data_IF_156560925821
#
_entry.id   IF_156560925821
#
_cell.length_a   1.000
_cell.length_b   1.000
_cell.length_c   1.000
_cell.angle_alpha   90.00
_cell.angle_beta   90.00
_cell.angle_gamma   90.00
#
_symmetry.space_group_name_H-M   'P 1'
#
loop_
_entity.id
_entity.type
_entity.pdbx_description
1 polymer ?
#
# COMPACT_ATOMS: atom_id res chain seq x y z
N UNK A 1 17.43 -32.16 -2.50
CA UNK A 1 16.97 -32.11 -1.46
C UNK A 1 16.88 -31.01 -0.84
N UNK A 2 16.42 -30.12 -0.53
CA UNK A 2 15.74 -28.94 0.06
C UNK A 2 15.26 -29.40 1.27
N UNK A 3 16.20 -29.37 2.55
CA UNK A 3 16.04 -28.67 3.85
C UNK A 3 14.91 -27.95 4.17
N UNK A 4 13.82 -28.69 4.62
CA UNK A 4 12.25 -27.87 5.17
C UNK A 4 12.99 -27.05 6.34
N UNK A 5 13.74 -25.37 6.20
CA UNK A 5 13.93 -24.91 7.08
C UNK A 5 12.69 -24.89 7.87
N UNK A 6 12.40 -25.64 9.03
CA UNK A 6 11.12 -25.49 10.24
C UNK A 6 11.23 -24.25 10.76
N UNK A 7 11.02 -23.06 10.36
CA UNK A 7 10.90 -21.81 10.92
C UNK A 7 10.04 -21.67 12.14
N UNK A 8 10.90 -21.57 13.42
CA UNK A 8 9.83 -21.22 14.19
C UNK A 8 9.38 -20.13 14.45
N UNK A 9 8.31 -20.03 14.19
CA UNK A 9 7.88 -18.32 14.19
C UNK A 9 7.98 -18.37 15.54
N UNK A 10 7.77 -17.05 16.47
CA UNK A 10 7.23 -16.73 18.23
C UNK A 10 5.84 -16.84 17.88
N UNK A 11 5.60 -17.92 19.22
CA UNK A 11 4.34 -18.15 19.12
C UNK A 11 3.24 -17.27 19.42
N UNK A 12 3.89 -15.85 19.36
CA UNK A 12 2.57 -14.59 19.68
C UNK A 12 2.77 -14.50 18.16
N UNK A 13 3.19 -14.75 16.88
CA UNK A 13 3.56 -14.06 15.84
C UNK A 13 2.02 -15.44 14.76
N UNK A 14 1.68 -16.49 15.40
CA UNK A 14 0.79 -17.61 14.88
C UNK A 14 -0.10 -17.17 15.35
N UNK A 15 -0.71 -16.44 16.91
CA UNK A 15 -1.69 -16.44 17.06
C UNK A 15 -2.20 -14.90 16.66
N UNK A 16 -0.93 -13.96 15.92
CA UNK A 16 -1.67 -13.04 15.82
C UNK A 16 -1.84 -13.49 13.71
N UNK A 17 -1.38 -14.02 13.46
CA UNK A 17 -1.29 -14.49 11.92
C UNK A 17 -2.95 -15.37 11.91
N UNK A 18 -3.23 -15.85 13.09
CA UNK A 18 -4.41 -16.75 13.06
C UNK A 18 -6.06 -15.83 13.43
N UNK A 19 -5.45 -14.79 14.40
CA UNK A 19 -6.73 -14.06 14.59
C UNK A 19 -6.88 -13.03 13.41
N UNK A 20 -5.42 -12.66 12.48
CA UNK A 20 -6.34 -11.83 11.37
C UNK A 20 -6.83 -12.19 10.40
N UNK A 21 -6.07 -13.84 10.43
CA UNK A 21 -7.09 -14.57 9.19
C UNK A 21 -8.68 -14.61 9.49
N UNK A 22 -9.06 -15.18 10.80
CA UNK A 22 -10.08 -15.10 11.35
C UNK A 22 -10.73 -13.58 10.70
N UNK A 23 -10.08 -13.02 11.35
CA UNK A 23 -10.83 -11.03 10.86
C UNK A 23 -11.33 -10.49 9.72
N UNK A 24 -10.15 -11.50 8.40
CA UNK A 24 -10.51 -10.71 7.32
C UNK A 24 -11.01 -12.22 6.61
N UNK A 25 -11.80 -13.51 6.87
CA UNK A 25 -12.59 -14.43 6.57
C UNK A 25 -14.04 -14.05 5.75
N UNK A 26 -14.74 -12.78 6.80
CA UNK A 26 -15.60 -12.11 6.24
C UNK A 26 -15.12 -11.15 4.99
N UNK A 27 -14.40 -11.22 4.99
CA UNK A 27 -13.88 -9.85 3.60
C UNK A 27 -13.47 -10.28 2.19
N UNK A 28 -13.66 -12.09 2.43
CA UNK A 28 -13.70 -13.31 1.12
C UNK A 28 -11.70 -12.59 0.69
N UNK A 29 -10.95 -12.41 1.50
CA UNK A 29 -9.72 -11.85 0.94
C UNK A 29 -8.77 -13.55 0.23
N UNK A 30 -9.62 -14.19 -0.73
CA UNK A 30 -8.68 -15.51 -1.28
C UNK A 30 -7.25 -14.79 -1.77
N UNK A 31 -6.20 -14.76 -0.67
CA UNK A 31 -5.15 -14.29 -1.65
C UNK A 31 -4.11 -13.52 -0.61
N UNK A 32 -4.44 -13.44 0.58
CA UNK A 32 -3.91 -12.29 1.55
C UNK A 32 -2.65 -12.88 1.99
N UNK A 33 -1.36 -12.19 1.74
CA UNK A 33 0.02 -12.51 1.76
C UNK A 33 -0.58 -13.49 3.32
N UNK A 34 0.75 -14.89 3.45
CA UNK A 34 0.99 -15.03 4.57
C UNK A 34 2.35 -14.99 5.41
N UNK A 35 2.52 -14.69 6.15
CA UNK A 35 3.94 -14.59 7.07
C UNK A 35 5.09 -15.07 6.29
N UNK A 36 5.04 -16.21 6.10
CA UNK A 36 6.20 -16.88 5.20
C UNK A 36 6.60 -15.22 3.65
N UNK A 37 5.59 -14.97 3.41
CA UNK A 37 5.41 -14.25 2.19
C UNK A 37 5.97 -12.46 2.20
N UNK A 38 5.62 -12.50 3.54
CA UNK A 38 5.97 -11.36 4.02
C UNK A 38 7.39 -11.15 4.74
N UNK A 39 7.58 -12.30 5.23
CA UNK A 39 9.24 -12.67 5.71
C UNK A 39 9.84 -12.29 4.26
N UNK A 40 9.74 -12.79 3.89
CA UNK A 40 10.62 -13.38 2.53
C UNK A 40 10.81 -12.19 1.39
N UNK A 41 9.99 -11.27 1.53
CA UNK A 41 9.76 -9.89 1.01
C UNK A 41 10.62 -8.52 1.74
N UNK A 42 10.61 -8.90 3.22
CA UNK A 42 11.02 -8.26 4.24
C UNK A 42 12.62 -8.25 3.49
N UNK A 43 13.16 -9.83 4.12
CA UNK A 43 14.52 -9.71 3.65
C UNK A 43 15.25 -9.95 2.58
N UNK A 44 14.34 -9.50 1.38
CA UNK A 44 15.03 -9.35 -0.13
C UNK A 44 14.64 -7.84 -0.07
N UNK A 45 13.82 -7.50 1.03
CA UNK A 45 13.73 -5.55 0.76
C UNK A 45 14.94 -5.04 1.54
N UNK A 46 15.64 -5.92 2.47
CA UNK A 46 17.03 -5.46 3.77
C UNK A 46 17.65 -5.93 2.58
N UNK A 47 18.16 -6.83 2.15
CA UNK A 47 19.27 -7.12 1.44
C UNK A 47 19.33 -6.22 0.24
N UNK A 48 18.95 -5.78 -0.59
CA UNK A 48 18.51 -4.28 -1.61
C UNK A 48 19.03 -3.28 -1.17
N UNK A 49 18.34 -2.71 0.18
CA UNK A 49 19.14 -2.42 1.19
C UNK A 49 20.36 -1.76 1.14
N UNK A 50 21.22 -2.94 1.80
CA UNK A 50 22.49 -3.03 2.16
C UNK A 50 23.28 -2.89 0.70
N UNK A 51 22.57 -3.61 -0.20
CA UNK A 51 23.49 -3.43 -1.49
C UNK A 51 23.50 -2.06 -2.37
N UNK A 52 22.71 -1.48 -1.83
CA UNK A 52 22.84 -0.33 -2.77
C UNK A 52 22.87 1.55 -2.12
N UNK A 53 23.14 0.98 -0.82
CA UNK A 53 23.30 2.11 0.33
C UNK A 53 21.78 2.77 0.83
N UNK A 54 20.67 2.06 0.34
CA UNK A 54 19.69 2.82 0.43
C UNK A 54 19.42 3.37 2.17
N UNK A 55 19.17 4.55 1.88
CA UNK A 55 19.27 5.54 3.22
C UNK A 55 17.84 6.31 2.74
N UNK A 56 16.93 6.85 4.00
CA UNK A 56 15.50 7.12 4.07
C UNK A 56 15.32 7.84 4.83
N UNK A 57 14.17 8.77 5.60
CA UNK A 57 13.60 8.87 6.59
C UNK A 57 13.40 8.19 7.77
N UNK A 58 12.99 6.94 7.20
CA UNK A 58 12.50 5.08 8.24
C UNK A 58 13.28 4.61 8.09
N UNK A 59 14.36 4.62 7.19
CA UNK A 59 15.43 3.50 7.02
C UNK A 59 15.90 2.85 8.51
N UNK A 60 16.51 3.83 9.22
CA UNK A 60 17.01 3.11 10.89
C UNK A 60 15.72 2.32 11.83
N UNK A 61 14.28 2.56 11.59
CA UNK A 61 13.23 2.17 12.17
C UNK A 61 12.66 0.90 11.19
N UNK A 62 13.10 0.38 9.75
CA UNK A 62 13.02 -0.98 8.92
C UNK A 62 14.11 -1.54 9.73
N UNK A 63 15.75 -1.35 9.73
CA UNK A 63 16.56 -2.26 10.64
C UNK A 63 15.84 -3.17 12.13
N UNK A 64 15.02 -2.03 12.95
CA UNK A 64 14.54 -2.24 14.14
C UNK A 64 13.41 -3.35 13.65
N UNK A 65 13.23 -3.53 12.57
CA UNK A 65 12.24 -4.77 12.00
C UNK A 65 12.76 -5.93 11.44
N UNK A 66 13.92 -5.93 11.90
CA UNK A 66 14.73 -6.99 11.36
C UNK A 66 13.92 -8.31 10.96
N UNK A 67 14.94 -8.92 9.88
CA UNK A 67 14.33 -9.73 8.73
C UNK A 67 14.07 -10.56 9.51
N UNK A 68 15.10 -11.18 10.40
CA UNK A 68 13.94 -12.50 11.04
C UNK A 68 13.17 -12.14 12.32
N UNK A 69 12.78 -10.81 12.68
CA UNK A 69 11.33 -10.93 13.47
C UNK A 69 10.37 -9.77 12.96
N UNK A 70 8.97 -10.74 12.70
CA UNK A 70 8.05 -9.78 12.47
C UNK A 70 7.54 -8.64 14.00
N UNK A 71 7.47 -7.55 13.33
CA UNK A 71 7.50 -6.71 14.25
C UNK A 71 6.27 -7.10 15.18
N UNK A 72 7.03 -7.08 16.52
CA UNK A 72 5.90 -7.52 17.78
C UNK A 72 4.87 -6.00 17.90
N UNK A 73 5.38 -5.22 18.05
CA UNK A 73 4.63 -3.77 18.34
C UNK A 73 4.23 -3.34 16.44
N UNK A 74 3.09 -3.28 15.95
CA UNK A 74 3.06 -2.12 14.98
C UNK A 74 3.35 -0.77 15.45
N UNK A 75 3.38 -0.24 16.55
CA UNK A 75 3.81 1.36 16.64
C UNK A 75 5.22 1.50 16.72
N UNK A 76 5.78 0.47 16.79
CA UNK A 76 7.45 0.12 16.62
C UNK A 76 8.03 -0.28 15.18
N UNK A 77 7.09 -0.79 14.57
CA UNK A 77 7.75 -0.72 12.94
C UNK A 77 7.49 0.13 12.50
N UNK A 78 8.72 0.46 11.92
CA UNK A 78 8.69 1.14 10.57
C UNK A 78 7.78 0.86 9.88
N UNK A 79 6.94 1.96 9.37
CA UNK A 79 5.57 2.20 8.90
C UNK A 79 5.81 1.46 7.40
N UNK A 80 6.82 1.91 6.75
CA UNK A 80 7.20 1.09 5.26
C UNK A 80 8.01 -0.14 5.66
N UNK A 81 7.75 -0.71 6.47
CA UNK A 81 8.02 -2.50 6.68
C UNK A 81 7.02 -3.26 5.84
N UNK A 82 7.19 -4.85 5.02
CA UNK A 82 6.34 -5.60 4.69
C UNK A 82 5.61 -5.91 5.98
N UNK A 83 5.72 -6.09 6.97
CA UNK A 83 4.93 -6.32 8.29
C UNK A 83 4.24 -5.39 8.73
N UNK A 84 4.47 -4.24 8.73
CA UNK A 84 3.56 -2.50 8.78
C UNK A 84 2.70 -2.75 7.74
N UNK A 85 2.86 -2.42 6.68
CA UNK A 85 1.92 -2.87 5.51
C UNK A 85 0.94 -3.53 5.52
N UNK A 86 1.64 -4.52 5.91
CA UNK A 86 0.46 -6.24 5.63
C UNK A 86 -0.96 -5.77 6.97
N UNK A 87 -0.10 -5.25 8.05
CA UNK A 87 -1.03 -4.98 9.49
C UNK A 87 -2.27 -4.03 9.04
N UNK A 88 -1.49 -2.76 8.49
CA UNK A 88 -2.08 -1.81 8.57
C UNK A 88 -3.35 -1.81 7.50
N UNK A 89 -2.89 -2.42 6.09
CA UNK A 89 -4.03 -3.40 5.32
C UNK A 89 -5.06 -3.88 5.48
N UNK A 90 -4.64 -4.98 6.76
CA UNK A 90 -5.43 -6.05 7.24
C UNK A 90 -6.63 -5.00 8.18
N UNK A 91 -6.23 -4.09 8.89
CA UNK A 91 -6.51 -3.17 9.73
C UNK A 91 -7.73 -2.24 8.92
N UNK A 92 -7.66 -1.62 8.35
CA UNK A 92 -8.29 -0.59 7.11
C UNK A 92 -9.23 -1.91 6.61
N UNK A 93 -9.38 -2.91 6.51
CA UNK A 93 -10.20 -3.57 5.33
C UNK A 93 -10.67 -4.25 5.91
N UNK A 94 -10.59 -4.70 6.85
CA UNK A 94 -11.71 -5.05 8.12
C UNK A 94 -12.69 -4.26 8.37
N UNK A 95 -11.87 -2.94 8.98
CA UNK A 95 -12.66 -1.55 9.50
C UNK A 95 -13.59 -0.81 8.35
N UNK A 96 -13.45 -0.76 7.14
CA UNK A 96 -14.18 -0.53 6.04
C UNK A 96 -15.14 -1.63 5.02
N UNK A 97 -14.40 -2.68 5.12
CA UNK A 97 -15.52 -3.71 4.52
C UNK A 97 -17.16 -3.78 4.72
N UNK A 98 -17.00 -3.92 6.28
CA UNK A 98 -18.58 -3.72 6.60
C UNK A 98 -19.52 -2.82 6.57
N UNK A 99 -18.90 -1.48 6.76
CA UNK A 99 -19.31 -0.16 6.54
C UNK A 99 -19.35 0.03 4.64
N UNK A 100 -18.71 -0.29 3.64
CA UNK A 100 -18.84 -0.29 2.39
C UNK A 100 -20.00 -1.01 2.35
N UNK A 101 -19.98 -1.93 2.63
CA UNK A 101 -20.82 -3.12 2.41
C UNK A 101 -22.49 -2.91 2.52
N UNK A 102 -22.29 -2.61 3.45
CA UNK A 102 -23.88 -2.16 4.02
C UNK A 102 -24.19 -0.73 3.31
N UNK A 103 -23.61 -0.04 2.16
CA UNK A 103 -24.17 0.86 1.70
C UNK A 103 -25.16 0.19 0.39
N UNK A 104 -26.30 1.26 0.55
CA UNK A 104 -27.01 1.19 -1.02
C UNK A 104 -26.80 1.38 -1.96
N UNK A 105 -26.07 2.51 -2.03
CA UNK A 105 -25.14 2.47 -3.67
C UNK A 105 -24.80 1.85 -3.49
N UNK A 106 -23.92 2.24 -5.28
CA UNK A 106 -22.63 1.45 -5.96
C UNK A 106 -21.91 1.54 -5.18
N UNK A 107 -20.42 0.73 -5.94
CA UNK A 107 -19.28 0.47 -5.05
C UNK A 107 -18.13 0.86 -6.31
N UNK A 108 -17.38 1.33 -6.63
CA UNK A 108 -16.61 1.56 -7.20
C UNK A 108 -15.15 1.80 -6.95
N UNK A 109 -14.04 0.65 -8.03
CA UNK A 109 -12.60 0.94 -7.79
C UNK A 109 -12.49 1.66 -8.42
N UNK A 110 -12.34 3.25 -8.60
CA UNK A 110 -11.56 4.66 -9.36
C UNK A 110 -10.16 3.92 -9.41
N UNK A 111 -9.39 4.65 -10.45
CA UNK A 111 -7.88 4.72 -11.14
C UNK A 111 -7.74 6.31 -11.66
N UNK A 112 -7.30 6.93 -11.54
CA UNK A 112 -6.79 8.11 -11.81
C UNK A 112 -5.13 8.18 -12.19
N UNK A 113 -4.93 8.58 -13.37
CA UNK A 113 -3.57 9.04 -13.54
C UNK A 113 -3.57 9.76 -14.04
N UNK A 114 -2.58 10.49 -15.01
CA UNK A 114 -1.90 11.40 -15.24
C UNK A 114 -0.49 11.73 -16.41
N UNK A 115 -0.27 12.09 -16.99
CA UNK A 115 0.64 12.37 -18.06
C UNK A 115 1.47 13.05 -17.40
N UNK A 116 1.40 13.75 -16.76
CA UNK A 116 1.96 15.18 -16.58
C UNK A 116 2.96 14.74 -15.19
N UNK A 117 2.41 13.42 -14.46
CA UNK A 117 3.03 12.73 -13.71
C UNK A 117 4.20 11.26 -13.93
N UNK A 118 4.03 12.00 -15.10
CA UNK A 118 5.41 10.80 -15.57
C UNK A 118 7.00 10.89 -15.00
N UNK A 119 7.57 10.86 -14.29
CA UNK A 119 9.10 10.78 -13.55
C UNK A 119 9.82 9.55 -14.60
N UNK A 120 10.70 10.05 -14.71
CA UNK A 120 11.71 9.23 -15.40
C UNK A 120 12.56 8.19 -14.21
N UNK A 121 13.23 6.78 -14.57
CA UNK A 121 13.44 6.13 -13.50
C UNK A 121 15.01 6.89 -12.76
N UNK A 122 14.58 6.36 -11.69
CA UNK A 122 15.72 7.55 -10.54
C UNK A 122 14.61 8.61 -9.56
N UNK A 123 13.59 9.37 -10.27
CA UNK A 123 13.02 10.32 -9.83
C UNK A 123 11.63 10.08 -8.97
N UNK A 124 11.46 8.71 -8.48
CA UNK A 124 10.35 8.22 -8.03
C UNK A 124 10.30 9.38 -6.26
N UNK A 125 11.38 9.31 -6.10
CA UNK A 125 11.73 10.31 -4.79
C UNK A 125 10.87 11.92 -4.93
N UNK A 126 10.29 12.22 -6.00
CA UNK A 126 9.99 13.35 -6.38
C UNK A 126 8.52 13.38 -6.30
N UNK A 127 7.89 12.29 -6.29
CA UNK A 127 6.81 12.10 -6.80
C UNK A 127 5.45 12.86 -5.53
N UNK A 128 4.94 13.77 -5.69
CA UNK A 128 4.41 14.66 -4.45
C UNK A 128 2.69 14.08 -3.78
N UNK A 129 2.81 12.20 -3.39
CA UNK A 129 1.64 11.80 -2.40
C UNK A 129 0.36 13.09 -1.86
N UNK A 130 1.04 13.49 -0.83
CA UNK A 130 0.40 14.44 -0.17
C UNK A 130 -0.73 15.62 -1.23
N UNK A 131 0.39 16.10 -2.26
CA UNK A 131 -0.31 16.69 -3.60
C UNK A 131 -1.48 16.04 -4.00
N UNK A 132 -1.16 15.11 -4.38
CA UNK A 132 -2.20 13.91 -5.37
C UNK A 132 -3.43 13.58 -4.62
N UNK A 133 -3.08 12.97 -3.32
CA UNK A 133 -4.59 12.98 -2.48
C UNK A 133 -4.82 14.21 -2.16
N UNK A 134 -4.32 15.36 -1.98
CA UNK A 134 -5.23 16.74 -1.77
C UNK A 134 -6.11 17.26 -2.70
N UNK A 135 -5.50 17.01 -4.37
CA UNK A 135 -6.15 17.14 -5.83
C UNK A 135 -7.89 16.35 -5.75
N UNK A 136 -7.14 14.94 -4.82
CA UNK A 136 -8.08 14.15 -5.52
C UNK A 136 -9.50 14.02 -4.45
N UNK A 137 -8.85 14.77 -2.91
CA UNK A 137 -10.13 14.74 -1.79
C UNK A 137 -10.65 15.97 -2.17
N UNK A 138 -10.28 17.61 -2.96
CA UNK A 138 -10.96 18.73 -3.02
C UNK A 138 -11.88 18.60 -4.56
N UNK A 139 -11.49 17.37 -5.28
CA UNK A 139 -12.42 16.57 -6.37
C UNK A 139 -13.30 15.87 -5.83
N UNK A 140 -13.51 15.27 -5.33
CA UNK A 140 -14.64 14.55 -4.10
C UNK A 140 -15.52 15.69 -3.42
N UNK A 141 -15.01 16.96 -2.91
CA UNK A 141 -15.32 17.84 -2.54
C UNK A 141 -16.51 18.72 -2.86
N UNK A 142 -16.44 18.64 -4.77
CA UNK A 142 -17.81 18.99 -5.44
C UNK A 142 -19.09 18.32 -5.67
N UNK A 143 -18.60 16.88 -5.13
CA UNK A 143 -19.66 16.35 -4.66
C UNK A 143 -20.55 16.73 -3.54
N UNK A 144 -22.20 16.38 -3.38
CA UNK A 144 -22.69 16.52 -2.19
C UNK A 144 -22.09 16.15 -0.93
N UNK A 145 -22.27 16.74 0.08
CA UNK A 145 -21.76 16.65 1.22
C UNK A 145 -22.14 15.00 2.48
N UNK A 146 -21.15 14.56 2.14
CA UNK A 146 -21.78 13.20 3.18
C UNK A 146 -21.13 12.26 1.62
N UNK A 147 -21.93 12.24 0.15
CA UNK A 147 -21.96 11.43 -0.34
C UNK A 147 -21.02 10.23 -0.41
N UNK A 148 -19.60 10.86 -0.62
CA UNK A 148 -18.69 9.84 -0.96
C UNK A 148 -18.26 9.47 0.35
N UNK A 149 -18.11 7.91 0.57
CA UNK A 149 -17.44 7.35 1.62
C UNK A 149 -16.18 6.17 1.01
N UNK A 150 -15.32 5.74 1.44
CA UNK A 150 -14.33 5.32 1.06
C UNK A 150 -13.17 4.91 1.51
N UNK A 151 -11.76 4.65 0.75
CA UNK A 151 -10.31 4.76 0.76
C UNK A 151 -9.75 5.13 -0.42
N UNK A 152 -9.03 5.96 -0.12
CA UNK A 152 -8.25 6.70 -1.18
C UNK A 152 -6.68 5.58 -1.39
N UNK A 153 -6.05 5.49 -2.04
CA UNK A 153 -4.37 5.19 -1.37
C UNK A 153 -3.43 5.18 -3.10
N UNK A 154 -2.11 5.41 -2.61
CA UNK A 154 -1.26 6.41 -3.87
C UNK A 154 -0.72 5.11 -4.47
N UNK A 155 -0.48 4.39 -5.63
CA UNK A 155 0.81 3.45 -6.30
C UNK A 155 1.03 4.23 -7.45
N UNK A 156 3.15 3.19 -7.39
CA UNK A 156 3.25 3.88 -8.46
C UNK A 156 3.68 2.84 -9.40
N UNK A 157 3.45 2.46 -10.80
CA UNK A 157 4.22 1.69 -11.59
C UNK A 157 5.25 1.83 -12.20
N UNK A 158 5.90 0.79 -12.83
CA UNK A 158 7.20 1.13 -13.94
C UNK A 158 6.23 0.70 -15.24
N UNK A 159 6.48 1.92 -16.33
CA UNK A 159 6.20 1.67 -17.79
C UNK A 159 7.24 1.62 -18.69
N UNK A 160 7.09 0.58 -19.70
CA UNK A 160 8.18 0.61 -20.89
C UNK A 160 7.29 0.20 -21.90
N UNK A 161 7.72 1.79 -22.68
CA UNK A 161 7.14 1.50 -24.01
C UNK A 161 8.45 2.21 -25.04
N UNK A 162 8.45 0.64 -26.10
CA UNK A 162 9.76 0.51 -26.76
C UNK A 162 11.52 1.22 -26.27
N UNK A 163 11.20 0.62 -25.00
CA UNK A 163 12.63 1.23 -24.31
C UNK A 163 12.56 2.42 -23.29
N UNK A 164 11.77 3.27 -23.72
CA UNK A 164 11.11 4.15 -22.95
C UNK A 164 10.38 3.65 -22.00
N UNK A 165 11.06 4.19 -20.22
CA UNK A 165 10.97 3.71 -19.32
C UNK A 165 10.46 5.09 -18.29
N UNK A 166 9.16 4.80 -17.31
CA UNK A 166 8.94 5.95 -16.63
C UNK A 166 8.28 5.45 -15.65
N UNK A 167 8.28 5.81 -14.21
CA UNK A 167 6.82 6.19 -13.80
C UNK A 167 5.68 6.52 -13.87
N UNK A 168 4.80 5.73 -13.26
CA UNK A 168 3.43 6.21 -13.23
C UNK A 168 2.58 6.30 -11.95
N UNK A 169 2.71 7.00 -11.70
CA UNK A 169 2.18 7.46 -10.00
C UNK A 169 0.44 7.67 -10.36
N UNK A 170 -0.62 6.82 -9.51
CA UNK A 170 -1.70 6.54 -9.82
C UNK A 170 -2.35 6.81 -8.41
N UNK A 171 -3.50 7.42 -8.42
CA UNK A 171 -4.49 7.56 -7.52
C UNK A 171 -5.25 6.46 -7.52
N UNK A 172 -5.49 5.42 -6.37
CA UNK A 172 -6.73 4.47 -6.44
C UNK A 172 -7.30 4.37 -5.52
N UNK A 173 -8.82 4.24 -5.92
CA UNK A 173 -9.96 4.16 -4.29
C UNK A 173 -10.99 3.59 -4.53
N UNK A 174 -11.40 2.57 -3.78
CA UNK A 174 -12.75 2.12 -3.31
C UNK A 174 -13.72 3.06 -2.65
N UNK A 175 -14.64 3.59 -3.55
CA UNK A 175 -15.85 4.47 -2.91
C UNK A 175 -16.85 3.77 -3.34
N UNK A 176 -18.13 4.40 -2.21
CA UNK A 176 -19.61 4.33 -2.55
C UNK A 176 -20.30 5.67 -2.26
N UNK A 177 -21.67 5.61 -3.10
CA UNK A 177 -22.63 6.99 -2.69
C UNK A 177 -23.14 7.60 -4.34
N UNK A 178 -22.30 8.21 -4.96
CA UNK A 178 -22.83 9.24 -5.81
C UNK A 178 -22.61 7.98 -7.53
N UNK A 179 -23.19 7.99 -8.04
CA UNK A 179 -22.77 7.51 -9.50
C UNK A 179 -22.16 7.69 -10.76
N UNK A 180 -21.99 6.76 -11.20
CA UNK A 180 -20.40 6.72 -12.33
C UNK A 180 -20.30 8.23 -13.01
N UNK A 181 -21.82 8.95 -13.51
CA UNK A 181 -21.44 9.64 -14.33
C UNK A 181 -21.11 11.18 -13.50
N UNK A 182 -21.50 11.35 -11.87
CA UNK A 182 -21.10 11.93 -11.08
C UNK A 182 -20.01 12.09 -10.36
N UNK A 183 -19.16 10.82 -10.54
CA UNK A 183 -17.76 10.42 -9.84
C UNK A 183 -17.09 11.12 -11.31
N UNK A 184 -17.45 10.87 -12.87
CA UNK A 184 -16.18 10.88 -13.87
C UNK A 184 -16.35 12.59 -13.34
N UNK A 185 -17.49 13.21 -13.66
CA UNK A 185 -17.54 14.53 -13.84
C UNK A 185 -16.76 15.09 -13.08
N UNK A 186 -16.64 14.75 -11.51
CA UNK A 186 -15.89 15.17 -10.37
C UNK A 186 -14.48 15.02 -10.89
N UNK A 187 -14.37 14.17 -11.19
CA UNK A 187 -12.73 13.29 -11.24
C UNK A 187 -12.35 13.92 -12.66
N UNK A 188 -12.72 13.77 -13.51
CA UNK A 188 -12.22 15.01 -14.99
C UNK A 188 -12.45 16.22 -14.92
N UNK A 189 -11.12 16.87 -15.24
CA UNK A 189 -11.05 18.31 -15.17
C UNK A 189 -11.98 18.71 -16.57
N UNK A 190 -12.53 20.31 -16.44
CA UNK A 190 -13.18 20.37 -16.85
C UNK A 190 -13.03 20.50 -18.81
N UNK A 191 -13.71 20.52 -19.79
CA UNK A 191 -12.58 20.06 -21.44
C UNK A 191 -11.77 21.56 -21.35
N UNK A 192 -10.74 21.61 -22.23
CA UNK A 192 -9.68 22.50 -21.88
C UNK A 192 -8.46 22.70 -21.01
N UNK A 193 -8.60 21.92 -20.20
CA UNK A 193 -7.45 21.92 -19.32
C UNK A 193 -6.44 20.23 -19.25
N UNK A 194 -6.10 20.97 -20.03
CA UNK A 194 -4.93 19.57 -20.34
C UNK A 194 -4.91 18.16 -20.85
N UNK A 195 -4.80 17.56 -22.16
CA UNK A 195 -4.68 16.21 -22.69
C UNK A 195 -4.11 15.34 -21.15
N UNK A 196 -4.29 14.49 -21.20
CA UNK A 196 -3.29 13.33 -20.73
C UNK A 196 -4.30 12.87 -18.92
N UNK A 197 -5.28 13.26 -19.23
CA UNK A 197 -5.82 12.62 -17.26
C UNK A 197 -6.29 11.24 -18.40
N UNK A 198 -6.43 9.90 -17.73
CA UNK A 198 -7.05 9.15 -17.92
C UNK A 198 -7.75 8.57 -16.48
N UNK A 199 -8.96 8.42 -16.36
CA UNK A 199 -9.98 8.01 -15.47
C UNK A 199 -10.83 6.83 -15.60
N UNK A 200 -10.68 5.91 -14.66
CA UNK A 200 -11.25 4.58 -14.91
C UNK A 200 -11.84 4.15 -13.86
N UNK A 201 -13.05 3.78 -13.82
CA UNK A 201 -14.16 3.90 -12.92
C UNK A 201 -15.30 2.55 -13.47
N UNK A 202 -14.53 1.66 -12.19
CA UNK A 202 -15.24 0.15 -12.38
C UNK A 202 -16.14 -0.09 -11.55
N UNK A 203 -17.35 -0.43 -11.80
CA UNK A 203 -18.36 -1.41 -10.87
C UNK A 203 -17.08 -2.75 -9.83
N UNK A 204 -17.78 -2.38 -9.03
CA UNK A 204 -17.05 -3.37 -7.72
C UNK A 204 -18.39 -4.16 -7.72
N UNK A 205 -18.38 -5.35 -7.36
CA UNK A 205 -19.34 -6.49 -6.96
C UNK A 205 -19.09 -6.52 -5.66
N UNK A 206 -20.23 -6.85 -4.61
CA UNK A 206 -20.06 -6.79 -3.43
C UNK A 206 -19.31 -7.97 -3.05
N UNK A 207 -19.57 -8.66 -3.64
CA UNK A 207 -18.64 -10.03 -3.22
C UNK A 207 -16.87 -10.11 -3.15
N UNK A 208 -16.48 -9.18 -4.22
CA UNK A 208 -15.39 -8.73 -4.39
C UNK A 208 -14.13 -7.43 -3.44
N UNK A 209 -15.67 -6.70 -3.02
CA UNK A 209 -15.24 -5.46 -1.97
C UNK A 209 -14.26 -5.60 -1.49
N UNK A 210 -13.99 -6.95 -0.37
CA UNK A 210 -12.41 -6.86 0.12
C UNK A 210 -11.48 -7.19 -0.78
N UNK A 211 -10.96 -7.48 -1.53
CA UNK A 211 -10.14 -8.00 -2.75
C UNK A 211 -9.69 -6.27 -3.52
N UNK A 212 -11.03 -5.44 -3.88
CA UNK A 212 -10.76 -4.44 -3.96
C UNK A 212 -9.91 -2.77 -3.01
N UNK A 213 -10.82 -3.06 -1.87
CA UNK A 213 -10.37 -2.09 -0.63
C UNK A 213 -8.49 -2.82 -0.91
N UNK A 214 -8.33 -4.24 -0.46
CA UNK A 214 -6.84 -4.76 0.00
C UNK A 214 -6.23 -4.23 -1.33
N UNK A 215 -6.45 -4.17 -2.40
CA UNK A 215 -5.93 -3.82 -3.66
C UNK A 215 -5.21 -1.93 -3.70
N UNK A 216 -6.25 -1.17 -3.50
CA UNK A 216 -5.97 -0.06 -3.17
C UNK A 216 -4.85 0.30 -2.16
N UNK A 217 -4.62 -0.46 -0.99
CA UNK A 217 -4.02 -0.86 -0.07
C UNK A 217 -2.41 -1.15 0.26
N UNK A 218 -2.18 -2.19 -0.89
CA UNK A 218 -1.61 -2.78 -1.99
C UNK A 218 -0.01 -1.97 -1.96
N UNK A 219 0.79 -2.11 -1.03
CA UNK A 219 2.24 -1.95 -1.42
C UNK A 219 3.44 -2.42 -2.88
N UNK A 220 2.09 -3.30 -3.45
CA UNK A 220 2.89 -4.26 -4.43
C UNK A 220 2.83 -2.91 -5.81
N UNK A 221 4.01 -2.57 -6.51
CA UNK A 221 4.31 -2.19 -7.68
C UNK A 221 4.23 -3.28 -9.12
N UNK A 222 4.48 -3.04 -10.03
CA UNK A 222 4.04 -3.99 -11.22
C UNK A 222 4.66 -3.06 -12.51
N UNK A 223 5.65 -3.55 -13.47
CA UNK A 223 5.98 -3.19 -14.69
C UNK A 223 4.99 -3.76 -15.50
N UNK A 224 4.97 -2.74 -16.66
CA UNK A 224 3.81 -2.47 -17.75
C UNK A 224 4.70 -2.63 -18.94
N UNK A 225 4.85 -3.71 -19.94
CA UNK A 225 5.37 -3.37 -20.62
C UNK A 225 4.55 -3.22 -22.14
N UNK A 226 4.65 -2.34 -23.28
CA UNK A 226 4.16 -2.46 -24.41
C UNK A 226 5.25 -2.34 -25.61
N UNK A 227 4.71 -3.48 -26.00
CA UNK A 227 5.67 -3.89 -27.71
C UNK A 227 5.33 -3.23 -28.62
N UNK A 228 3.84 -2.18 -28.71
CA UNK A 228 3.00 -1.89 -29.82
C UNK A 228 3.28 -0.16 -29.63
N UNK A 229 3.51 0.78 -30.84
CA UNK A 229 3.28 2.20 -30.49
C UNK A 229 2.29 3.13 -29.47
N UNK A 230 2.17 4.40 -29.74
CA UNK A 230 1.72 5.26 -28.92
C UNK A 230 0.14 5.28 -27.97
N UNK A 231 -0.45 4.03 -28.56
CA UNK A 231 -2.03 3.08 -27.72
C UNK A 231 -1.57 2.42 -26.66
N UNK A 232 -1.96 3.66 -25.39
CA UNK A 232 -1.21 2.92 -23.91
C UNK A 232 -2.29 2.09 -23.51
N UNK A 233 -2.92 1.40 -24.28
CA UNK A 233 -4.28 0.07 -24.14
C UNK A 233 -3.91 -1.62 -24.99
N UNK A 234 -3.21 -1.05 -25.99
CA UNK A 234 -3.16 -2.53 -26.74
C UNK A 234 -2.22 -3.02 -26.31
N UNK A 235 -2.06 -4.40 -26.00
CA UNK A 235 -0.72 -5.35 -25.82
C UNK A 235 -0.07 -5.16 -24.83
N UNK A 236 -0.41 -4.35 -23.66
CA UNK A 236 0.38 -4.56 -22.75
C UNK A 236 0.32 -5.91 -21.89
N UNK A 237 1.60 -6.31 -21.62
CA UNK A 237 2.25 -7.41 -20.59
C UNK A 237 2.26 -7.04 -19.06
N UNK A 238 1.92 -7.38 -18.00
CA UNK A 238 2.37 -7.20 -16.49
C UNK A 238 3.55 -7.94 -16.25
N UNK A 239 4.70 -7.15 -16.33
CA UNK A 239 5.66 -8.34 -15.49
C UNK A 239 6.34 -7.64 -14.27
N UNK A 240 7.33 -9.04 -13.57
CA UNK A 240 7.82 -8.20 -12.30
C UNK A 240 8.80 -7.01 -12.52
N UNK A 241 8.86 -6.28 -11.16
CA UNK A 241 9.92 -4.45 -11.35
C UNK A 241 11.37 -5.59 -11.38
N UNK A 242 12.12 -5.03 -12.60
CA UNK A 242 13.68 -5.56 -12.21
C UNK A 242 14.05 -4.72 -11.18
N UNK A 243 15.48 -5.43 -10.28
CA UNK A 243 15.35 -5.30 -9.16
C UNK A 243 15.75 -4.13 -8.46
N UNK A 244 16.50 -3.09 -9.48
CA UNK A 244 17.09 -1.60 -9.49
C UNK A 244 15.63 -0.96 -9.25
N UNK A 245 14.47 -1.11 -10.08
CA UNK A 245 13.75 -0.31 -9.63
C UNK A 245 12.41 -1.12 -8.61
N UNK A 246 12.89 -2.00 -8.78
CA UNK A 246 12.53 -2.21 -7.09
C UNK A 246 12.74 -1.68 -5.94
N UNK A 247 13.91 -1.47 -6.07
CA UNK A 247 15.03 -0.68 -5.10
C UNK A 247 14.34 1.03 -4.75
N UNK A 248 14.28 1.38 -6.14
CA UNK A 248 13.96 3.16 -5.98
C UNK A 248 12.35 3.35 -5.70
N UNK A 249 11.46 1.56 -5.69
CA UNK A 249 10.51 1.72 -5.14
C UNK A 249 10.50 1.77 -3.69
N UNK A 250 11.00 1.02 -3.08
CA UNK A 250 11.04 0.56 -1.93
C UNK A 250 11.86 1.55 -1.13
N UNK A 251 12.42 2.25 -1.15
CA UNK A 251 13.34 3.97 -0.54
C UNK A 251 11.91 4.92 -0.75
N UNK A 252 11.45 5.23 -1.95
CA UNK A 252 10.32 6.27 -2.26
C UNK A 252 9.45 6.01 -1.11
N UNK A 253 9.17 4.22 -0.61
CA UNK A 253 7.79 4.13 0.41
C UNK A 253 8.84 4.15 1.87
N UNK A 254 10.14 3.71 1.88
CA UNK A 254 10.82 3.92 3.18
C UNK A 254 10.97 5.86 3.60
N UNK A 255 10.54 6.32 2.65
CA UNK A 255 10.34 8.32 2.96
C UNK A 255 8.85 8.66 3.42
N UNK A 256 8.02 7.74 3.09
CA UNK A 256 6.72 8.09 3.76
C UNK A 256 6.16 7.31 4.69
N UNK A 257 5.35 7.69 5.66
CA UNK A 257 4.63 6.87 6.61
C UNK A 257 3.36 6.08 5.90
N UNK A 258 3.23 4.96 6.43
CA UNK A 258 2.00 4.49 5.62
C UNK A 258 0.71 5.25 5.48
N UNK A 259 0.71 5.70 6.52
CA UNK A 259 -1.03 6.42 6.80
C UNK A 259 -0.64 7.70 5.83
N UNK A 260 0.59 8.01 5.21
CA UNK A 260 0.18 9.03 4.50
C UNK A 260 0.11 8.62 2.83
N UNK A 261 0.13 7.21 2.69
CA UNK A 261 -0.09 6.84 1.10
C UNK A 261 -1.16 6.68 0.68
N UNK A 262 -2.30 6.63 2.35
CA UNK A 262 -4.05 6.56 1.97
C UNK A 262 -4.57 7.36 2.91
N UNK A 263 -6.11 7.53 2.77
CA UNK A 263 -6.85 8.49 2.83
C UNK A 263 -8.27 7.47 3.29
N UNK A 264 -8.59 8.02 4.42
CA UNK A 264 -10.37 7.22 4.18
C UNK A 264 -11.31 8.18 5.11
N UNK A 265 -12.43 8.32 3.55
CA UNK A 265 -13.37 9.42 3.48
C UNK A 265 -14.83 9.02 3.64
N UNK A 266 -15.22 10.19 4.46
CA UNK A 266 -16.74 9.76 4.63
C UNK A 266 -17.34 8.73 5.45
N UNK A 267 -16.31 8.00 6.74
CA UNK A 267 -16.50 7.61 7.63
C UNK A 267 -16.23 8.30 9.07
N UNK A 268 -16.95 8.85 10.01
CA UNK A 268 -16.58 8.69 11.49
C UNK A 268 -15.76 8.64 12.03
N UNK A 269 -14.71 9.31 12.48
CA UNK A 269 -13.79 8.01 13.40
C UNK A 269 -14.49 7.71 14.18
N UNK A 270 -14.32 6.30 14.37
CA UNK A 270 -14.80 5.11 15.47
C UNK A 270 -13.42 4.62 15.85
N UNK A 271 -14.47 3.92 17.32
CA UNK A 271 -13.33 3.28 17.91
C UNK A 271 -13.03 2.41 17.56
N UNK A 272 -11.64 1.68 17.63
CA UNK A 272 -10.70 0.40 17.69
C UNK A 272 -9.77 0.07 17.19
N UNK A 273 -8.64 0.11 17.22
CA UNK A 273 -7.15 -0.49 17.09
C UNK A 273 -8.10 -2.13 16.74
N UNK A 274 -7.10 -3.03 15.29
CA UNK A 274 -7.13 -4.26 15.32
C UNK A 274 -7.01 -5.44 16.06
N UNK A 275 -6.22 -4.71 17.50
CA UNK A 275 -6.04 -5.44 18.28
C UNK A 275 -6.43 -4.85 19.57
N UNK A 276 -6.81 -5.39 20.81
CA UNK A 276 -7.18 -4.70 22.41
C UNK A 276 -5.83 -4.37 22.56
N UNK A 277 -5.72 -3.46 22.90
CA UNK A 277 -4.35 -2.15 23.73
C UNK A 277 -4.08 -3.66 24.61
N UNK A 278 -4.73 -3.99 25.26
CA UNK A 278 -4.73 -5.01 26.58
C UNK A 278 -4.12 -6.34 26.31
N UNK A 279 -4.33 -6.93 24.70
CA UNK A 279 -3.59 -7.66 23.86
C UNK A 279 -2.38 -7.97 23.57
N UNK A 280 -2.35 -6.42 23.34
CA UNK A 280 -0.65 -6.01 23.30
C UNK A 280 0.62 -5.54 24.13
N UNK A 281 -0.32 -5.53 25.44
CA UNK A 281 0.59 -5.13 26.48
C UNK A 281 1.61 -6.19 26.96
N UNK A 282 2.74 -6.51 26.69
CA UNK A 282 3.61 -7.02 27.23
C UNK A 282 4.69 -6.60 28.05
N UNK A 283 5.40 -6.38 29.00
CA UNK A 283 6.03 -5.86 30.13
C UNK A 283 6.84 -4.88 29.11
N UNK A 284 6.87 -3.84 29.76
CA UNK A 284 7.85 -2.85 28.74
C UNK A 284 9.45 -3.33 29.33
N UNK A 285 9.83 -4.20 28.16
CA UNK A 285 10.87 -4.76 28.13
C UNK A 285 12.06 -3.21 27.73
N UNK A 286 12.78 -2.65 28.52
CA UNK A 286 13.43 -1.37 28.36
C UNK A 286 14.20 -1.49 27.08
N UNK A 287 14.24 -0.83 25.81
CA UNK A 287 15.03 -1.41 24.85
C UNK A 287 16.80 -0.47 25.19
N UNK A 288 16.51 0.09 26.52
CA UNK A 288 18.21 0.79 27.18
C UNK A 288 18.95 -0.74 27.61
N UNK A 289 18.71 -1.66 27.87
CA UNK A 289 19.36 -2.76 28.31
C UNK A 289 19.78 -3.78 27.36
N UNK A 290 19.39 -3.93 25.39
CA UNK A 290 19.89 -4.58 24.53
C UNK A 290 20.61 -3.97 23.81
N UNK A 291 21.02 -2.71 23.90
CA UNK A 291 21.80 -1.72 22.93
C UNK A 291 23.18 -1.50 23.54
N UNK A 292 23.26 -1.98 25.02
CA UNK A 292 24.85 -1.81 25.88
C UNK A 292 25.57 -3.13 25.71
N UNK A 293 24.98 -4.24 25.03
CA UNK A 293 25.74 -5.48 24.67
C UNK A 293 26.27 -5.84 23.33
N UNK A 294 25.91 -5.35 22.56
CA UNK A 294 26.81 -5.06 20.72
C UNK A 294 27.91 -4.63 20.90
N UNK A 295 29.25 -5.22 21.48
CA UNK A 295 30.61 -4.86 22.08
C UNK A 295 30.57 -3.30 20.53
N UNK A 296 31.68 -2.57 20.88
CA UNK A 296 33.12 -1.71 20.29
C UNK A 296 33.51 -3.50 19.77
N UNK A 297 33.86 -2.49 18.15
CA UNK A 297 35.16 -3.97 17.66
C UNK A 297 36.18 -3.30 18.64
N UNK A 298 37.08 -4.41 19.50
CA UNK A 298 38.30 -4.41 19.79
C UNK A 298 39.00 -4.14 18.56
N UNK A 299 40.16 -3.57 18.59
CA UNK A 299 41.55 -3.34 17.69
C UNK A 299 42.47 -4.40 18.63
#
# INVERSE_FOLDING_TARGET
MTAKRSHFYAPRLVAVEAELRKRLKPCRLDGFETLDNIRDRNIAMGDRFERRGIEGKHSQDFWLCGPGWACDDPRTCCAACHYASRIERARLTVRLHPRLKASTSPIYLVSVVRKKWRLPPGELHSCDVAGGLAWFLKRLKSLPKGSVKGVIGVDASLHDQGGHRWWQPRLQAVITGPDKVALQAALTPKAGMTPGWLVKIVEVERSHLGNAISQVLARTSRMHVSDAGDDERAGQRTVPLPSRHLAEHDAWLLDQAVTERFRVVGFRPGPAPLFDEKSIRAPRIRLSERLRGCGRPRK
#
